data_IF_859937579736
#
_entry.id   IF_859937579736
#
_cell.length_a   1.000
_cell.length_b   1.000
_cell.length_c   1.000
_cell.angle_alpha   90.00
_cell.angle_beta   90.00
_cell.angle_gamma   90.00
#
_symmetry.space_group_name_H-M   'P 1'
#
loop_
_entity.id
_entity.type
_entity.pdbx_description
1 polymer ?
#
# COMPACT_ATOMS: atom_id res chain seq x y z
N UNK A 1 -50.99 -9.29 -5.61
CA UNK A 1 -50.33 -8.11 -5.69
C UNK A 1 -48.72 -8.23 -6.66
N UNK A 2 -48.18 -7.49 -7.63
CA UNK A 2 -47.14 -7.21 -8.15
C UNK A 2 -46.49 -6.12 -8.25
N UNK A 3 -45.38 -5.72 -8.39
CA UNK A 3 -44.80 -4.51 -8.76
C UNK A 3 -43.61 -4.04 -7.81
N UNK A 4 -42.27 -3.72 -7.86
CA UNK A 4 -41.16 -3.96 -8.99
C UNK A 4 -39.97 -3.43 -7.89
N UNK A 5 -38.81 -4.13 -8.78
CA UNK A 5 -38.29 -3.13 -9.64
C UNK A 5 -37.45 -2.20 -9.26
N UNK A 6 -36.25 -2.18 -9.15
CA UNK A 6 -35.54 -0.87 -8.59
C UNK A 6 -34.01 -1.02 -8.48
N UNK A 7 -33.29 -2.02 -9.30
CA UNK A 7 -31.79 -2.24 -9.24
C UNK A 7 -30.88 -0.83 -9.23
N UNK A 8 -30.78 0.33 -8.13
CA UNK A 8 -30.00 1.45 -8.63
C UNK A 8 -28.72 0.96 -7.99
N UNK A 9 -27.88 1.02 -8.88
CA UNK A 9 -26.01 0.57 -9.27
C UNK A 9 -25.70 1.90 -8.39
N UNK A 10 -25.38 2.07 -7.61
CA UNK A 10 -24.87 3.26 -6.45
C UNK A 10 -23.37 2.77 -7.50
N UNK A 11 -23.43 4.42 -7.60
CA UNK A 11 -21.70 4.71 -8.11
C UNK A 11 -20.69 4.12 -7.18
N UNK A 12 -19.79 3.80 -7.41
CA UNK A 12 -18.54 3.09 -6.58
C UNK A 12 -18.11 4.11 -5.67
N UNK A 13 -18.16 3.79 -3.94
CA UNK A 13 -17.94 5.03 -3.14
C UNK A 13 -16.56 5.66 -3.68
N UNK A 14 -16.86 7.23 -3.37
CA UNK A 14 -15.52 7.42 -3.77
C UNK A 14 -14.22 7.45 -2.25
N UNK A 15 -14.03 6.13 -2.42
CA UNK A 15 -12.95 5.41 -1.72
C UNK A 15 -11.79 6.49 -1.08
N UNK A 16 -11.82 7.20 -0.01
CA UNK A 16 -10.55 8.05 0.42
C UNK A 16 -9.83 7.11 0.59
N UNK A 17 -8.39 7.16 0.68
CA UNK A 17 -6.95 6.87 0.57
C UNK A 17 -6.94 5.56 2.24
N UNK A 18 -7.76 6.49 3.12
CA UNK A 18 -7.97 5.39 4.42
C UNK A 18 -8.86 4.51 4.03
N UNK A 19 -9.70 4.26 3.19
CA UNK A 19 -10.78 3.35 3.32
C UNK A 19 -9.75 2.04 2.93
N UNK A 20 -8.72 2.08 2.12
CA UNK A 20 -7.88 0.80 1.58
C UNK A 20 -7.33 0.30 2.90
N UNK A 21 -7.05 0.44 3.82
CA UNK A 21 -6.34 0.42 5.16
C UNK A 21 -7.15 -0.09 6.50
N UNK A 22 -8.69 -0.52 5.82
CA UNK A 22 -9.29 -1.42 7.25
C UNK A 22 -9.15 -2.37 7.13
N UNK A 23 -8.53 -3.17 8.10
CA UNK A 23 -8.15 -4.00 8.43
C UNK A 23 -9.63 -5.07 9.49
N UNK A 24 -10.29 -6.04 8.68
CA UNK A 24 -10.95 -6.88 9.49
C UNK A 24 -11.01 -7.20 10.78
N UNK A 25 -11.64 -6.50 12.03
CA UNK A 25 -11.68 -6.70 13.51
C UNK A 25 -11.70 -8.32 14.11
N UNK A 26 -12.41 -9.02 13.27
CA UNK A 26 -12.58 -10.36 13.59
C UNK A 26 -11.39 -11.25 13.40
N UNK A 27 -10.51 -11.31 14.03
CA UNK A 27 -9.28 -12.29 14.00
C UNK A 27 -8.17 -11.58 15.06
N UNK A 28 -8.26 -11.61 16.62
CA UNK A 28 -6.84 -11.04 17.67
C UNK A 28 -5.45 -10.80 16.45
N UNK A 29 -4.84 -9.76 16.55
CA UNK A 29 -4.11 -9.05 15.85
C UNK A 29 -3.55 -8.27 16.92
N UNK A 30 -2.47 -9.25 17.56
CA UNK A 30 -1.48 -9.13 18.25
C UNK A 30 -0.34 -10.05 17.00
N UNK A 31 0.62 -9.30 16.80
CA UNK A 31 2.37 -10.07 16.34
C UNK A 31 2.11 -9.52 14.83
N UNK A 32 3.49 -8.95 14.90
CA UNK A 32 3.98 -8.87 13.07
C UNK A 32 4.09 -10.85 12.98
N UNK A 33 2.43 -11.36 12.52
CA UNK A 33 2.63 -12.62 12.36
C UNK A 33 3.56 -12.41 10.62
N UNK A 34 4.80 -12.85 10.65
CA UNK A 34 5.49 -12.84 9.46
C UNK A 34 4.41 -14.60 9.54
N UNK A 35 3.45 -14.83 8.41
CA UNK A 35 3.19 -16.15 8.50
C UNK A 35 3.61 -17.00 8.55
N UNK A 36 3.83 -18.25 8.56
CA UNK A 36 4.36 -19.10 8.58
C UNK A 36 4.58 -19.71 7.25
N UNK A 37 5.08 -19.01 6.20
CA UNK A 37 5.55 -18.99 4.90
C UNK A 37 6.48 -20.00 4.63
N UNK A 38 6.32 -21.11 4.36
CA UNK A 38 7.66 -21.94 4.02
C UNK A 38 8.86 -20.61 3.40
N UNK A 39 9.74 -20.82 4.45
CA UNK A 39 11.17 -19.81 4.02
C UNK A 39 11.67 -19.17 2.72
N UNK A 40 10.70 -18.69 1.79
CA UNK A 40 10.83 -18.47 0.73
C UNK A 40 11.90 -17.05 1.13
N UNK A 41 13.03 -17.59 1.30
CA UNK A 41 14.19 -16.31 1.65
C UNK A 41 14.11 -15.20 0.43
N UNK A 42 12.84 -14.37 -0.07
CA UNK A 42 12.61 -13.08 -0.62
C UNK A 42 13.25 -12.27 0.21
N UNK A 43 14.59 -11.69 -0.35
CA UNK A 43 15.49 -10.78 -0.12
C UNK A 43 15.07 -9.56 -1.10
N UNK A 44 14.64 -8.55 -0.41
CA UNK A 44 14.25 -7.36 -1.40
C UNK A 44 15.94 -6.70 -2.31
N UNK A 45 16.50 -7.29 -3.30
CA UNK A 45 17.31 -6.82 -3.75
C UNK A 45 17.67 -5.36 -3.69
N UNK A 46 18.92 -4.86 -3.55
CA UNK A 46 19.02 -3.20 -3.09
C UNK A 46 19.23 -2.70 -4.96
N UNK A 47 18.85 -3.32 -6.15
CA UNK A 47 18.22 -2.66 -7.25
C UNK A 47 17.16 -2.45 -7.54
N UNK A 48 16.16 -3.15 -6.83
CA UNK A 48 14.66 -2.92 -6.54
C UNK A 48 14.78 -1.68 -5.89
N UNK A 49 15.12 -1.96 -4.80
CA UNK A 49 15.47 -0.25 -3.82
C UNK A 49 15.91 1.02 -4.51
N UNK A 50 16.78 0.86 -5.46
CA UNK A 50 17.74 1.79 -5.80
C UNK A 50 16.24 2.58 -7.53
N UNK A 51 15.84 1.43 -7.86
CA UNK A 51 14.36 1.39 -8.85
C UNK A 51 13.43 2.51 -8.12
N UNK A 52 13.01 1.93 -7.18
CA UNK A 52 11.93 2.74 -6.57
C UNK A 52 12.30 4.28 -6.39
N UNK A 53 13.70 4.02 -6.01
CA UNK A 53 14.45 5.49 -5.38
C UNK A 53 14.28 6.40 -6.02
N UNK A 54 14.35 6.29 -7.40
CA UNK A 54 14.80 6.92 -8.69
C UNK A 54 13.17 7.86 -8.80
N UNK A 55 12.50 7.45 -8.27
CA UNK A 55 10.68 7.86 -8.34
C UNK A 55 10.26 8.20 -6.86
N UNK A 56 11.10 8.58 -6.04
CA UNK A 56 10.74 9.19 -5.22
C UNK A 56 10.32 10.09 -4.88
N UNK A 57 8.94 10.30 -3.49
CA UNK A 57 8.25 11.31 -3.25
C UNK A 57 8.75 12.25 -2.17
N UNK A 58 9.03 13.32 -2.61
CA UNK A 58 9.53 13.82 -0.93
C UNK A 58 8.34 14.60 -0.42
N UNK A 59 7.08 14.69 -0.62
CA UNK A 59 5.87 15.14 -0.31
C UNK A 59 6.29 16.88 -0.37
N UNK A 60 6.80 17.38 -1.15
CA UNK A 60 6.96 18.40 -1.71
C UNK A 60 5.50 19.23 -1.99
N UNK A 61 4.78 20.35 -2.40
CA UNK A 61 3.93 21.14 -3.05
C UNK A 61 3.97 21.02 -4.30
N UNK A 62 5.11 20.43 -4.90
CA UNK A 62 5.68 21.15 -6.85
C UNK A 62 5.04 19.33 -7.08
N UNK A 63 5.12 18.17 -6.18
CA UNK A 63 4.88 17.38 -6.73
C UNK A 63 3.55 16.80 -6.92
N UNK A 64 2.95 15.84 -7.48
CA UNK A 64 2.21 15.02 -7.69
C UNK A 64 1.52 13.75 -6.71
N UNK A 65 1.12 13.37 -6.09
CA UNK A 65 0.73 12.39 -5.59
C UNK A 65 0.11 10.88 -6.26
N UNK A 66 -0.57 11.38 -6.60
CA UNK A 66 -1.14 10.43 -7.58
C UNK A 66 -0.47 10.03 -9.16
N UNK A 67 0.66 10.35 -9.10
CA UNK A 67 1.53 10.70 -10.66
C UNK A 67 2.78 9.42 -9.72
N UNK A 68 2.91 10.09 -8.59
CA UNK A 68 3.84 9.11 -7.70
C UNK A 68 3.31 7.53 -7.65
N UNK A 69 2.00 7.60 -6.98
CA UNK A 69 0.98 6.41 -6.95
C UNK A 69 1.27 5.58 -8.07
N UNK A 70 1.27 6.21 -9.29
CA UNK A 70 0.80 5.46 -11.01
C UNK A 70 2.78 4.90 -11.23
N UNK A 71 3.21 5.78 -10.64
CA UNK A 71 4.55 5.73 -11.15
C UNK A 71 5.56 4.10 -10.76
N UNK A 72 4.80 4.29 -9.38
CA UNK A 72 4.86 3.32 -7.96
C UNK A 72 4.01 2.19 -8.54
N UNK A 73 3.60 1.83 -8.89
CA UNK A 73 2.70 0.58 -9.06
C UNK A 73 3.13 -0.02 -10.74
N UNK A 74 3.65 0.92 -11.59
CA UNK A 74 3.96 0.65 -12.40
C UNK A 74 5.39 -0.01 -12.78
N UNK A 75 6.31 0.35 -12.00
CA UNK A 75 7.39 0.05 -11.11
C UNK A 75 7.45 -1.58 -10.44
N UNK A 76 6.03 -1.82 -9.68
CA UNK A 76 6.25 -2.77 -8.76
C UNK A 76 5.54 -4.24 -10.02
N UNK A 77 4.97 -3.25 -10.82
CA UNK A 77 4.65 -4.69 -11.68
C UNK A 77 5.61 -5.15 -12.64
N UNK A 78 6.78 -4.05 -13.46
CA UNK A 78 7.63 -5.16 -14.16
C UNK A 78 8.52 -5.77 -13.23
N UNK A 79 8.31 -6.00 -11.69
CA UNK A 79 9.00 -7.07 -10.93
C UNK A 79 8.32 -8.25 -10.72
N UNK A 80 8.57 -8.83 -11.79
CA UNK A 80 8.24 -10.37 -11.47
C UNK A 80 9.31 -11.43 -10.32
N UNK A 81 8.94 -11.84 -8.95
CA UNK A 81 8.79 -12.91 -8.31
C UNK A 81 8.27 -14.00 -8.08
N UNK A 82 8.84 -15.02 -8.51
CA UNK A 82 8.48 -16.30 -7.91
C UNK A 82 8.11 -16.55 -6.36
N UNK A 83 6.38 -16.88 -6.35
CA UNK A 83 6.10 -17.02 -4.56
C UNK A 83 6.01 -15.83 -4.08
N UNK A 84 6.26 -14.56 -4.79
CA UNK A 84 5.80 -13.65 -3.49
C UNK A 84 4.45 -12.77 -4.37
N UNK A 85 3.75 -12.43 -3.13
CA UNK A 85 2.45 -11.84 -3.51
C UNK A 85 2.75 -9.83 -3.53
N UNK A 86 2.22 -9.71 -5.21
CA UNK A 86 2.43 -8.51 -5.47
C UNK A 86 2.63 -6.97 -4.89
N UNK A 87 1.30 -7.51 -3.72
CA UNK A 87 1.06 -6.99 -2.74
C UNK A 87 2.05 -6.27 -1.64
N UNK A 88 2.53 -7.95 -1.25
CA UNK A 88 3.56 -7.69 -0.34
C UNK A 88 4.99 -7.34 -0.77
N UNK A 89 4.81 -7.16 -1.87
CA UNK A 89 5.96 -6.44 -2.58
C UNK A 89 5.92 -4.79 -1.83
N UNK A 90 4.81 -4.56 -2.96
CA UNK A 90 3.97 -3.23 -2.99
C UNK A 90 4.59 -2.05 -1.56
N UNK A 91 3.78 -3.00 -0.31
CA UNK A 91 3.97 -2.79 0.92
C UNK A 91 5.61 -2.63 1.38
N UNK A 92 6.04 -3.48 0.80
CA UNK A 92 7.68 -3.19 1.57
C UNK A 92 8.24 -2.53 0.85
N UNK A 93 8.27 -2.13 -0.57
CA UNK A 93 9.27 -1.04 -1.10
C UNK A 93 8.24 0.35 -0.97
N UNK A 94 7.16 0.19 -0.68
CA UNK A 94 6.65 1.58 -0.72
C UNK A 94 7.54 2.71 0.50
N UNK A 95 8.13 2.41 1.51
CA UNK A 95 8.95 2.99 2.10
C UNK A 95 9.61 4.12 1.58
N UNK A 96 10.35 3.35 0.72
CA UNK A 96 12.00 3.36 0.24
C UNK A 96 11.20 4.36 -1.13
N UNK A 97 10.21 4.33 -1.47
CA UNK A 97 9.45 5.27 -2.58
C UNK A 97 9.51 6.82 -2.01
N UNK A 98 9.72 6.69 -0.16
CA UNK A 98 9.20 8.11 0.05
C UNK A 98 10.88 9.04 0.34
N UNK A 99 10.40 10.01 0.31
CA UNK A 99 11.67 10.86 1.23
C UNK A 99 11.27 12.23 1.76
N UNK A 100 12.32 12.98 2.04
CA UNK A 100 11.81 13.98 2.99
C UNK A 100 10.51 14.01 3.77
N UNK A 101 10.05 15.03 3.45
CA UNK A 101 8.40 15.59 3.97
C UNK A 101 7.50 14.39 3.93
N UNK A 102 7.47 13.57 3.50
CA UNK A 102 6.64 12.45 3.51
C UNK A 102 7.06 11.08 4.10
N UNK A 103 8.53 10.81 3.80
CA UNK A 103 9.40 9.71 5.04
C UNK A 103 9.24 10.09 6.17
N UNK A 104 9.01 11.76 7.00
CA UNK A 104 8.75 11.86 8.19
C UNK A 104 7.47 11.62 8.54
N UNK A 105 6.35 12.03 7.69
CA UNK A 105 4.98 11.70 8.13
C UNK A 105 4.86 10.35 8.16
N UNK A 106 5.21 9.15 7.20
CA UNK A 106 5.34 7.60 7.43
C UNK A 106 5.84 7.14 8.53
N UNK A 107 6.68 7.56 9.24
CA UNK A 107 7.60 7.51 10.38
C UNK A 107 6.35 8.27 11.39
N UNK A 108 5.90 8.95 11.57
CA UNK A 108 4.62 9.68 12.50
C UNK A 108 3.83 9.46 12.50
N UNK A 109 3.07 8.69 11.28
CA UNK A 109 2.27 7.92 11.56
C UNK A 109 2.18 6.61 12.47
N UNK A 110 1.29 6.81 13.61
CA UNK A 110 1.57 5.59 14.57
C UNK A 110 1.11 4.66 14.05
N UNK A 111 2.02 4.02 14.03
CA UNK A 111 1.89 2.25 13.20
C UNK A 111 0.64 1.32 14.28
N UNK A 112 -0.20 1.85 15.21
CA UNK A 112 -0.81 1.55 16.06
C UNK A 112 -1.88 2.39 17.05
N UNK A 113 -2.14 3.55 17.02
CA UNK A 113 -2.46 4.39 17.80
C UNK A 113 -3.60 5.15 17.33
N UNK A 114 -5.03 4.64 17.44
CA UNK A 114 -6.41 5.28 17.92
C UNK A 114 -6.29 5.09 19.10
N UNK A 115 -5.34 6.07 19.56
CA UNK A 115 -6.22 6.27 20.94
C UNK A 115 -7.08 7.53 20.47
N UNK A 116 -8.68 6.62 21.83
CA UNK A 116 -9.63 7.21 22.38
C UNK A 116 -9.57 8.60 21.88
#
# INVERSE_FOLDING_TARGET
MAEDGGDSLCPPPKRTMGDYMTLNPSKNATIIVNPAVNANNFEIKPSLISLVQQSSFSGSDLEDPNQHIETFLQICDTIKMNGVLEDALRVRLFPFSLTGKARAWLRSCPTGGVSS
#
